data_IF_184095684659
#
_entry.id   IF_184095684659
#
_cell.length_a   1.000
_cell.length_b   1.000
_cell.length_c   1.000
_cell.angle_alpha   90.00
_cell.angle_beta   90.00
_cell.angle_gamma   90.00
#
_symmetry.space_group_name_H-M   'P 1'
#
loop_
_entity.id
_entity.type
_entity.pdbx_description
1 polymer ?
#
# COMPACT_ATOMS: atom_id res chain seq x y z
N UNK A 1 19.85 -10.04 -5.93
CA UNK A 1 18.86 -10.06 -6.96
C UNK A 1 17.96 -9.36 -8.04
N UNK A 2 18.37 -8.53 -9.13
CA UNK A 2 17.41 -8.07 -10.10
C UNK A 2 16.63 -8.02 -10.54
N UNK A 3 15.62 -6.99 -10.13
CA UNK A 3 14.01 -6.36 -10.71
C UNK A 3 14.08 -6.15 -11.65
N UNK A 4 14.39 -6.60 -12.68
CA UNK A 4 13.79 -5.49 -14.14
C UNK A 4 12.61 -5.21 -14.17
N UNK A 5 11.73 -4.41 -13.86
CA UNK A 5 10.43 -3.63 -14.12
C UNK A 5 10.61 -3.23 -15.59
N UNK A 6 9.87 -4.05 -16.34
CA UNK A 6 9.72 -3.08 -17.75
C UNK A 6 8.26 -2.41 -17.39
N UNK A 7 8.96 -0.95 -17.86
CA UNK A 7 7.82 0.12 -18.43
C UNK A 7 7.70 0.07 -19.88
N UNK A 8 6.69 -0.43 -20.54
CA UNK A 8 6.15 0.09 -21.57
C UNK A 8 5.85 1.02 -21.54
N UNK A 9 5.86 2.09 -22.15
CA UNK A 9 5.22 3.59 -21.97
C UNK A 9 3.82 3.44 -23.47
N UNK A 10 3.56 2.72 -23.80
CA UNK A 10 2.02 2.56 -24.39
C UNK A 10 1.10 1.32 -24.16
N UNK A 11 1.73 0.34 -23.30
CA UNK A 11 0.80 -0.54 -22.62
C UNK A 11 1.45 -0.92 -21.14
N UNK A 12 0.56 -0.55 -20.02
CA UNK A 12 1.47 -1.05 -18.69
C UNK A 12 1.16 -2.70 -18.70
N UNK A 13 1.95 -3.00 -18.22
CA UNK A 13 2.31 -4.11 -17.31
C UNK A 13 1.47 -5.24 -18.08
N UNK A 14 1.56 -6.31 -18.30
CA UNK A 14 0.91 -8.13 -18.42
C UNK A 14 1.77 -8.77 -18.72
N UNK A 15 2.11 -10.00 -18.31
CA UNK A 15 2.91 -11.21 -18.25
C UNK A 15 4.40 -11.44 -18.63
N UNK A 16 4.95 -11.57 -17.76
CA UNK A 16 6.96 -12.21 -17.85
C UNK A 16 7.25 -10.97 -18.07
N UNK A 17 7.24 -10.55 -16.75
CA UNK A 17 9.00 -10.24 -16.27
C UNK A 17 9.43 -11.92 -15.90
N UNK A 18 10.52 -11.69 -17.08
CA UNK A 18 11.63 -12.58 -16.95
C UNK A 18 13.19 -12.22 -16.15
N UNK A 19 12.80 -12.75 -15.05
CA UNK A 19 13.64 -12.73 -13.96
C UNK A 19 14.90 -13.16 -15.08
N UNK A 20 16.17 -12.72 -15.44
CA UNK A 20 17.60 -13.47 -15.35
C UNK A 20 18.12 -13.19 -14.06
N UNK A 21 18.79 -15.10 -13.80
CA UNK A 21 19.80 -14.98 -12.65
C UNK A 21 20.98 -15.16 -13.35
N UNK A 22 21.73 -14.04 -12.81
CA UNK A 22 23.24 -13.88 -13.13
C UNK A 22 23.96 -15.04 -12.31
N UNK A 23 25.05 -15.60 -13.10
CA UNK A 23 25.98 -16.74 -12.28
C UNK A 23 26.27 -15.72 -11.30
N UNK A 24 26.70 -16.44 -9.76
CA UNK A 24 26.90 -15.77 -8.82
C UNK A 24 28.76 -15.22 -9.09
N UNK A 25 29.20 -14.62 -8.27
CA UNK A 25 30.37 -13.69 -8.76
C UNK A 25 31.26 -12.57 -7.82
N UNK A 26 32.19 -13.36 -7.41
CA UNK A 26 33.13 -12.98 -6.36
C UNK A 26 33.55 -11.57 -6.51
N UNK A 27 33.11 -10.43 -6.09
CA UNK A 27 33.80 -9.39 -6.71
C UNK A 27 35.47 -9.07 -5.41
N UNK A 28 36.51 -9.48 -5.92
CA UNK A 28 37.75 -8.84 -5.28
C UNK A 28 38.46 -7.44 -5.78
N UNK A 29 38.32 -6.93 -4.83
CA UNK A 29 38.60 -5.57 -5.14
C UNK A 29 39.86 -5.21 -4.81
N UNK A 30 40.94 -4.96 -5.85
CA UNK A 30 42.26 -4.29 -5.27
C UNK A 30 42.70 -3.54 -4.67
N UNK A 31 41.97 -2.57 -4.57
CA UNK A 31 41.65 -1.45 -4.29
C UNK A 31 40.19 -1.02 -4.22
N UNK A 32 40.16 -0.34 -2.45
CA UNK A 32 38.44 0.18 -2.52
C UNK A 32 38.94 1.22 -1.77
N UNK A 33 38.00 2.46 -2.07
CA UNK A 33 38.19 3.49 -1.09
C UNK A 33 36.58 4.25 -0.59
N UNK A 34 37.03 4.63 0.31
CA UNK A 34 35.05 5.13 0.91
C UNK A 34 35.17 6.35 0.20
N UNK A 35 34.06 7.19 0.30
CA UNK A 35 33.87 8.35 -0.28
C UNK A 35 34.18 8.62 -1.20
N UNK A 36 33.98 8.04 -2.34
CA UNK A 36 34.60 8.47 -3.43
C UNK A 36 33.98 9.33 -4.68
N UNK A 37 34.63 10.34 -5.61
CA UNK A 37 33.80 10.80 -6.39
C UNK A 37 33.95 10.33 -7.96
N UNK A 38 32.31 9.70 -8.48
CA UNK A 38 32.25 8.99 -10.11
C UNK A 38 31.43 10.49 -10.48
N UNK A 39 32.52 11.26 -11.17
CA UNK A 39 31.76 12.27 -12.11
C UNK A 39 31.21 13.29 -10.98
N UNK A 40 29.70 13.65 -10.84
CA UNK A 40 29.30 14.54 -10.13
C UNK A 40 28.22 13.83 -8.55
N UNK A 41 28.39 12.51 -8.49
CA UNK A 41 28.28 12.05 -7.41
C UNK A 41 29.65 11.57 -6.09
N UNK A 42 29.10 11.37 -5.46
CA UNK A 42 30.05 10.41 -4.36
C UNK A 42 29.22 9.44 -4.07
N UNK A 43 30.31 8.27 -4.17
CA UNK A 43 30.04 6.62 -3.78
C UNK A 43 30.39 6.65 -2.75
N UNK A 44 29.77 5.84 -1.88
CA UNK A 44 30.00 5.21 -0.56
C UNK A 44 31.21 4.65 -0.52
N UNK A 45 31.25 3.80 -1.45
CA UNK A 45 32.95 2.76 -1.54
C UNK A 45 32.92 2.55 -3.31
N UNK A 46 33.93 3.13 -3.43
CA UNK A 46 34.48 2.98 -4.98
C UNK A 46 35.86 1.70 -4.73
N UNK A 47 36.20 1.36 -5.93
CA UNK A 47 36.96 0.26 -6.20
C UNK A 47 37.55 -0.52 -7.58
N UNK A 48 38.25 -0.92 -7.29
CA UNK A 48 38.50 -1.99 -8.85
C UNK A 48 39.13 -2.83 -8.80
N UNK A 49 38.02 -3.98 -9.37
CA UNK A 49 38.40 -5.64 -9.50
C UNK A 49 39.61 -5.91 -10.41
N UNK A 50 40.35 -7.05 -10.40
CA UNK A 50 41.42 -7.63 -11.39
C UNK A 50 41.53 -7.39 -12.26
N UNK A 51 40.63 -7.25 -13.21
CA UNK A 51 41.20 -6.80 -14.77
C UNK A 51 40.84 -5.23 -14.70
N UNK A 52 40.71 -4.51 -13.51
CA UNK A 52 40.94 -3.23 -13.70
C UNK A 52 39.58 -2.48 -13.53
N UNK A 53 38.25 -3.11 -13.74
CA UNK A 53 36.93 -2.19 -14.00
C UNK A 53 36.79 -1.82 -12.75
N UNK A 54 36.86 -0.67 -13.15
CA UNK A 54 36.17 0.48 -11.54
C UNK A 54 34.77 -0.41 -11.39
N UNK A 55 34.51 -0.37 -9.92
CA UNK A 55 33.06 -0.73 -9.37
C UNK A 55 32.69 -0.09 -8.38
N UNK A 56 30.88 0.05 -8.14
CA UNK A 56 30.92 0.97 -6.98
C UNK A 56 29.95 0.00 -5.91
N UNK A 57 30.40 0.50 -4.77
CA UNK A 57 29.02 -0.33 -3.74
C UNK A 57 28.50 0.91 -3.04
N UNK A 58 27.25 1.05 -3.29
CA UNK A 58 26.33 2.28 -2.17
C UNK A 58 25.80 1.31 -1.02
N UNK A 59 25.57 2.23 0.32
CA UNK A 59 25.08 0.87 1.56
C UNK A 59 23.76 1.99 2.02
N UNK A 60 22.66 1.46 1.17
CA UNK A 60 21.17 1.97 2.32
C UNK A 60 21.11 1.44 3.28
N UNK A 61 21.33 2.64 3.90
CA UNK A 61 20.65 2.80 5.58
C UNK A 61 19.52 3.14 5.87
N UNK A 62 19.21 4.61 5.25
CA UNK A 62 18.16 5.39 5.30
C UNK A 62 17.20 5.69 4.24
N UNK A 63 18.19 5.95 2.38
CA UNK A 63 17.60 6.06 1.98
C UNK A 63 18.81 5.01 0.61
N UNK A 64 17.63 5.19 -0.65
CA UNK A 64 18.27 3.68 -1.12
C UNK A 64 19.03 5.01 -2.54
N UNK A 65 19.55 4.54 -3.28
CA UNK A 65 20.35 5.04 -4.14
C UNK A 65 19.78 5.79 -4.92
N UNK A 66 19.64 7.87 -5.61
CA UNK A 66 18.57 8.09 -5.62
C UNK A 66 18.53 8.13 -7.12
N UNK A 67 17.60 8.08 -8.15
CA UNK A 67 17.28 7.70 -9.48
C UNK A 67 17.92 8.50 -10.80
N UNK A 68 18.52 9.23 -10.03
CA UNK A 68 19.10 10.47 -10.86
C UNK A 68 20.98 9.38 -11.08
N UNK A 69 20.96 9.14 -9.70
CA UNK A 69 22.55 8.73 -9.83
C UNK A 69 22.56 7.18 -10.26
N UNK A 70 21.29 6.32 -10.13
CA UNK A 70 21.27 5.32 -10.80
C UNK A 70 21.50 5.36 -12.39
N UNK A 71 20.70 6.15 -12.80
CA UNK A 71 20.91 6.62 -14.46
C UNK A 71 22.09 7.12 -14.93
N UNK A 72 22.39 7.99 -14.04
CA UNK A 72 23.89 8.04 -14.20
C UNK A 72 24.96 7.28 -14.58
N UNK A 73 24.87 6.05 -13.82
CA UNK A 73 25.73 4.96 -13.41
C UNK A 73 25.79 3.93 -14.40
N UNK A 74 24.21 3.79 -14.82
CA UNK A 74 24.22 2.64 -16.18
C UNK A 74 24.29 3.42 -17.51
N UNK A 75 24.24 4.63 -17.88
CA UNK A 75 24.68 5.32 -19.05
C UNK A 75 26.40 5.70 -18.81
N UNK A 76 27.13 5.92 -18.08
CA UNK A 76 28.50 5.58 -17.91
C UNK A 76 28.94 3.66 -17.79
N UNK A 77 27.81 2.66 -18.25
CA UNK A 77 28.46 1.41 -18.23
C UNK A 77 29.08 0.91 -16.36
N UNK A 78 29.56 1.87 -15.59
CA UNK A 78 29.84 1.47 -14.29
C UNK A 78 28.93 0.08 -13.52
N UNK A 79 29.21 -0.58 -12.95
CA UNK A 79 28.96 -1.81 -12.31
C UNK A 79 28.59 -1.31 -11.05
N UNK A 80 27.80 -1.22 -10.52
CA UNK A 80 27.04 -0.99 -9.29
C UNK A 80 26.16 -1.92 -8.15
N UNK A 81 26.80 -1.86 -6.88
CA UNK A 81 25.94 -2.78 -6.40
C UNK A 81 25.09 -2.26 -5.38
N UNK A 82 23.90 -2.05 -4.31
CA UNK A 82 23.38 -1.45 -2.99
C UNK A 82 23.65 -2.63 -1.93
N UNK A 83 23.95 -2.41 -1.06
CA UNK A 83 23.80 -3.18 -0.13
C UNK A 83 22.64 -2.72 1.01
N UNK A 84 21.84 -3.62 1.09
CA UNK A 84 20.96 -2.76 1.78
C UNK A 84 20.53 -3.19 3.71
N UNK A 85 21.07 -2.15 4.61
CA UNK A 85 21.07 -2.47 6.09
C UNK A 85 20.26 -1.41 6.47
N UNK A 86 18.82 -1.14 6.25
CA UNK A 86 17.99 -0.63 6.46
C UNK A 86 16.77 -1.67 7.91
N UNK A 87 16.68 -2.80 7.17
CA UNK A 87 16.43 -3.97 8.08
C UNK A 87 16.97 -4.16 9.69
N UNK A 88 18.41 -3.62 9.78
CA UNK A 88 19.10 -3.68 10.19
C UNK A 88 19.00 -2.86 11.70
N UNK A 89 18.61 -1.80 11.65
CA UNK A 89 18.14 -0.62 12.11
C UNK A 89 17.12 -1.05 13.08
N UNK A 90 16.01 -1.58 12.82
CA UNK A 90 15.09 -2.28 14.10
C UNK A 90 15.73 -2.90 15.23
N UNK A 91 16.91 -3.13 15.35
CA UNK A 91 17.73 -4.26 16.20
C UNK A 91 18.46 -3.08 17.39
N UNK A 92 18.20 -3.33 18.61
CA UNK A 92 18.97 -2.10 19.64
C UNK A 92 20.27 -2.04 19.78
N UNK A 93 21.34 -3.36 19.41
CA UNK A 93 22.75 -3.58 19.62
C UNK A 93 22.85 -4.40 18.17
N UNK A 94 23.83 -3.95 17.26
CA UNK A 94 24.30 -4.56 16.09
C UNK A 94 25.70 -4.96 16.73
N UNK A 95 26.59 -5.85 16.80
CA UNK A 95 28.09 -5.85 17.18
C UNK A 95 28.82 -6.05 15.23
N UNK A 96 29.86 -5.15 15.50
CA UNK A 96 30.98 -5.53 14.25
C UNK A 96 30.70 -6.33 13.78
N UNK A 97 30.80 -7.68 14.25
CA UNK A 97 30.98 -8.99 13.48
C UNK A 97 29.57 -9.38 12.70
N UNK A 98 28.82 -9.18 13.22
CA UNK A 98 27.09 -9.07 12.71
C UNK A 98 27.01 -7.88 11.21
N UNK A 99 27.40 -6.92 11.37
CA UNK A 99 27.62 -5.86 10.68
C UNK A 99 28.41 -6.23 9.67
N UNK A 100 29.95 -7.14 9.06
CA UNK A 100 30.40 -7.76 8.59
C UNK A 100 30.14 -8.49 7.84
N UNK A 101 29.43 -9.57 8.91
CA UNK A 101 28.82 -10.95 7.83
C UNK A 101 27.45 -9.60 6.94
N UNK A 102 27.27 -9.30 7.18
CA UNK A 102 25.55 -8.28 6.29
C UNK A 102 26.31 -7.61 5.71
N UNK A 103 27.29 -7.10 5.44
CA UNK A 103 28.29 -6.28 4.45
C UNK A 103 29.12 -7.28 3.46
N UNK A 104 29.66 -8.17 3.93
CA UNK A 104 31.15 -9.31 3.78
C UNK A 104 29.91 -10.41 2.57
N UNK A 105 29.68 -11.21 3.78
CA UNK A 105 28.80 -12.39 3.09
C UNK A 105 27.76 -12.58 3.18
N UNK A 106 26.62 -12.30 3.78
CA UNK A 106 25.02 -11.90 3.19
C UNK A 106 24.93 -11.45 1.86
N UNK A 107 24.24 -12.79 0.67
CA UNK A 107 24.14 -12.31 -0.47
C UNK A 107 22.45 -11.52 -0.26
N UNK A 108 21.31 -11.74 0.17
CA UNK A 108 19.90 -11.61 0.78
C UNK A 108 19.93 -10.27 0.49
N UNK A 109 20.43 -9.32 0.98
CA UNK A 109 20.86 -8.07 0.72
C UNK A 109 21.19 -7.13 -0.21
N UNK A 110 21.34 -7.22 -1.20
CA UNK A 110 22.38 -7.20 -2.38
C UNK A 110 21.42 -6.63 -3.24
N UNK A 111 21.35 -5.71 -4.29
CA UNK A 111 20.75 -4.77 -5.20
C UNK A 111 22.01 -4.65 -6.28
N UNK A 112 21.40 -4.91 -7.78
CA UNK A 112 21.86 -4.34 -8.89
C UNK A 112 21.64 -2.73 -8.78
N UNK A 113 22.50 -2.02 -8.62
CA UNK A 113 21.71 -0.12 -9.27
C UNK A 113 22.25 -0.19 -10.47
N UNK A 114 23.42 -1.09 -11.59
CA UNK A 114 24.03 -0.54 -12.61
C UNK A 114 24.61 -1.70 -12.86
N UNK A 115 24.53 -2.83 -13.61
CA UNK A 115 25.66 -3.82 -14.48
C UNK A 115 25.60 -3.52 -15.83
N UNK A 116 27.45 -3.91 -15.80
CA UNK A 116 28.13 -4.03 -17.55
C UNK A 116 27.16 -4.17 -18.60
N UNK A 117 27.02 -5.74 -18.02
CA UNK A 117 25.99 -6.72 -19.36
C UNK A 117 24.52 -6.42 -19.43
N UNK A 118 24.26 -5.57 -19.32
CA UNK A 118 22.74 -5.27 -18.63
C UNK A 118 22.11 -4.82 -19.92
N UNK A 119 22.74 -4.07 -21.16
CA UNK A 119 22.73 -4.44 -22.26
C UNK A 119 22.83 -4.88 -23.04
N UNK A 120 23.26 -6.02 -22.81
CA UNK A 120 23.49 -7.03 -23.45
C UNK A 120 22.57 -8.36 -23.54
N UNK A 121 22.26 -8.52 -22.03
CA UNK A 121 21.00 -9.26 -21.42
C UNK A 121 19.61 -8.67 -22.11
N UNK A 122 19.65 -7.16 -22.32
CA UNK A 122 18.20 -6.63 -22.81
C UNK A 122 17.96 -6.64 -23.87
N UNK A 123 19.23 -6.54 -24.53
CA UNK A 123 19.12 -6.97 -26.53
C UNK A 123 18.70 -8.46 -26.44
N UNK A 124 19.27 -9.21 -25.94
CA UNK A 124 18.85 -10.70 -25.89
C UNK A 124 17.82 -10.86 -25.71
N UNK A 125 16.96 -10.25 -24.55
CA UNK A 125 15.54 -10.77 -24.46
C UNK A 125 14.53 -9.93 -25.28
N UNK A 126 14.57 -8.79 -25.91
CA UNK A 126 14.43 -7.99 -26.94
C UNK A 126 14.07 -9.14 -27.81
N UNK A 127 15.26 -9.44 -28.68
CA UNK A 127 15.60 -10.66 -29.80
C UNK A 127 14.62 -11.89 -29.52
N UNK A 128 15.02 -12.48 -28.20
CA UNK A 128 13.87 -13.44 -28.02
C UNK A 128 12.47 -13.26 -28.48
N UNK A 129 12.22 -12.15 -27.88
CA UNK A 129 10.59 -11.54 -27.93
C UNK A 129 10.05 -11.35 -28.86
N UNK A 130 11.23 -10.68 -30.24
CA UNK A 130 10.69 -10.22 -31.57
C UNK A 130 10.15 -12.03 -32.40
N UNK A 131 11.86 -12.74 -32.07
CA UNK A 131 11.47 -13.81 -32.68
C UNK A 131 10.49 -14.76 -32.24
N UNK A 132 9.94 -14.87 -31.16
CA UNK A 132 8.63 -15.27 -30.38
C UNK A 132 7.57 -14.73 -31.07
N UNK A 133 7.10 -13.33 -31.24
CA UNK A 133 6.52 -12.49 -32.01
C UNK A 133 5.81 -13.00 -33.94
N UNK A 134 7.48 -13.51 -34.53
CA UNK A 134 7.44 -13.62 -35.49
C UNK A 134 6.49 -15.10 -35.87
N UNK A 135 7.45 -16.04 -35.03
CA UNK A 135 6.80 -17.67 -34.97
C UNK A 135 5.32 -17.36 -35.01
N UNK A 136 4.74 -16.47 -33.58
CA UNK A 136 3.12 -16.76 -33.53
C UNK A 136 3.00 -16.05 -34.86
N UNK A 137 2.74 -15.12 -35.11
CA UNK A 137 2.75 -14.57 -36.82
C UNK A 137 2.59 -15.66 -37.59
N UNK A 138 3.69 -16.39 -37.88
CA UNK A 138 3.71 -17.37 -38.42
C UNK A 138 2.83 -18.83 -38.87
N UNK A 139 2.49 -18.86 -37.26
CA UNK A 139 1.76 -20.29 -36.83
C UNK A 139 0.14 -19.87 -37.05
N UNK A 140 -0.31 -18.15 -37.34
CA UNK A 140 -1.63 -17.77 -37.30
C UNK A 140 -1.92 -17.42 -38.95
N UNK A 141 -0.66 -18.23 -39.99
CA UNK A 141 -0.89 -17.54 -41.39
C UNK A 141 -1.14 -19.04 -41.96
N UNK A 142 -0.48 -20.02 -41.28
CA UNK A 142 -0.34 -21.50 -41.65
C UNK A 142 -2.07 -22.37 -42.05
N UNK A 143 -2.87 -21.12 -41.41
CA UNK A 143 -4.57 -22.23 -41.41
C UNK A 143 -5.23 -21.61 -42.59
N UNK A 144 -5.71 -22.88 -43.25
CA UNK A 144 -6.33 -22.37 -44.53
C UNK A 144 -7.76 -21.76 -44.14
N UNK A 145 -8.41 -20.67 -44.34
CA UNK A 145 -9.64 -19.90 -44.07
C UNK A 145 -10.96 -20.29 -45.08
N UNK A 146 -11.18 -21.05 -44.49
CA UNK A 146 -12.76 -21.31 -45.47
C UNK A 146 -13.59 -19.84 -45.22
N UNK A 147 -13.96 -19.35 -45.93
CA UNK A 147 -14.77 -18.05 -46.17
C UNK A 147 -16.51 -17.99 -45.65
N UNK A 148 -17.28 -17.94 -44.64
CA UNK A 148 -18.14 -17.33 -44.22
C UNK A 148 -18.11 -15.88 -44.10
N UNK A 149 -19.73 -15.42 -44.36
CA UNK A 149 -19.42 -13.70 -44.26
C UNK A 149 -18.81 -13.32 -43.25
N UNK A 150 -18.42 -11.55 -43.57
CA UNK A 150 -17.95 -10.84 -42.58
C UNK A 150 -18.06 -10.88 -41.09
N UNK A 151 -18.26 -11.24 -40.02
CA UNK A 151 -18.59 -10.75 -38.87
C UNK A 151 -17.59 -9.56 -38.43
N UNK A 152 -18.15 -8.44 -38.10
CA UNK A 152 -17.74 -7.49 -37.33
C UNK A 152 -16.75 -7.48 -37.04
N UNK A 153 -15.51 -6.93 -37.67
CA UNK A 153 -13.83 -6.62 -36.83
C UNK A 153 -14.07 -6.57 -34.91
N UNK A 154 -14.02 -7.72 -34.22
CA UNK A 154 -13.61 -7.54 -32.94
C UNK A 154 -12.64 -6.63 -32.69
N UNK A 155 -12.79 -5.60 -31.84
CA UNK A 155 -11.44 -4.72 -31.39
C UNK A 155 -10.71 -5.31 -30.96
N UNK A 156 -9.33 -5.26 -30.50
CA UNK A 156 -8.28 -5.44 -30.19
C UNK A 156 -8.65 -5.58 -28.45
N UNK A 157 -9.60 -4.69 -28.10
CA UNK A 157 -10.24 -4.35 -26.38
C UNK A 157 -10.86 -5.61 -26.50
N UNK A 158 -11.38 -5.90 -27.38
CA UNK A 158 -12.97 -6.84 -27.03
C UNK A 158 -12.53 -8.25 -26.71
N UNK A 159 -11.03 -8.74 -27.91
CA UNK A 159 -10.33 -9.75 -27.45
C UNK A 159 -9.60 -9.74 -26.07
N UNK A 160 -8.82 -8.96 -25.76
CA UNK A 160 -8.77 -8.88 -24.65
C UNK A 160 -9.48 -8.76 -23.65
N UNK A 161 -10.54 -8.84 -23.27
CA UNK A 161 -11.96 -8.71 -22.83
C UNK A 161 -12.14 -10.33 -22.70
N UNK A 162 -12.70 -10.90 -23.38
CA UNK A 162 -13.19 -12.12 -24.11
C UNK A 162 -12.02 -13.37 -23.21
N UNK A 163 -11.07 -12.94 -23.52
CA UNK A 163 -9.43 -13.62 -23.08
C UNK A 163 -9.58 -13.31 -21.56
N UNK A 164 -10.19 -12.38 -20.64
CA UNK A 164 -10.19 -12.41 -19.64
C UNK A 164 -11.13 -12.65 -18.87
N UNK A 165 -11.99 -12.51 -19.33
CA UNK A 165 -13.38 -13.39 -19.10
C UNK A 165 -13.41 -14.75 -19.21
N UNK A 166 -12.63 -15.71 -19.55
CA UNK A 166 -12.43 -17.19 -19.82
C UNK A 166 -11.54 -17.19 -18.49
N UNK A 167 -10.83 -16.31 -17.96
CA UNK A 167 -9.80 -16.62 -17.01
C UNK A 167 -10.57 -17.76 -15.66
N UNK A 168 -10.24 -18.04 -14.90
CA UNK A 168 -10.26 -18.71 -14.04
C UNK A 168 -10.63 -17.73 -12.89
N UNK A 169 -11.81 -17.49 -11.73
CA UNK A 169 -11.27 -16.46 -11.23
C UNK A 169 -10.38 -16.64 -9.86
N UNK A 170 -9.75 -17.68 -9.94
CA UNK A 170 -8.45 -17.83 -8.83
C UNK A 170 -7.18 -17.36 -9.99
N UNK A 171 -6.86 -17.30 -10.86
CA UNK A 171 -6.01 -16.30 -11.82
C UNK A 171 -6.34 -15.16 -11.49
N UNK A 172 -7.23 -14.96 -11.88
CA UNK A 172 -7.88 -13.25 -11.54
C UNK A 172 -7.04 -12.67 -10.46
N UNK A 173 -7.62 -13.34 -9.48
CA UNK A 173 -7.03 -12.69 -7.79
C UNK A 173 -5.96 -12.90 -8.04
N UNK A 174 -4.72 -13.95 -8.45
CA UNK A 174 -3.46 -14.27 -8.72
C UNK A 174 -3.05 -12.91 -9.00
N UNK A 175 -3.22 -12.56 -10.26
CA UNK A 175 -3.38 -11.16 -11.28
C UNK A 175 -3.16 -9.70 -10.47
N UNK A 176 -4.35 -10.02 -9.64
CA UNK A 176 -5.06 -8.74 -9.24
C UNK A 176 -3.78 -8.79 -7.71
N UNK A 177 -3.68 -9.87 -7.17
CA UNK A 177 -2.67 -9.62 -6.36
C UNK A 177 -1.24 -9.09 -6.52
N UNK A 178 -0.25 -9.77 -7.37
CA UNK A 178 0.61 -9.41 -8.24
C UNK A 178 0.25 -7.81 -8.54
N UNK A 179 -0.82 -6.93 -8.92
CA UNK A 179 -0.49 -5.46 -9.38
C UNK A 179 -0.49 -5.25 -8.05
N UNK A 180 -1.22 -5.33 -7.02
CA UNK A 180 -1.55 -4.38 -5.93
C UNK A 180 -0.05 -4.71 -4.75
N UNK A 181 0.97 -5.82 -5.52
CA UNK A 181 2.01 -5.49 -4.87
C UNK A 181 2.06 -6.93 -3.44
N UNK A 182 0.66 -6.90 -3.12
CA UNK A 182 0.40 -8.02 -2.14
C UNK A 182 1.04 -9.18 -1.95
N UNK A 183 1.82 -9.50 -1.23
CA UNK A 183 2.65 -11.10 -0.80
C UNK A 183 2.08 -12.47 -0.76
N UNK A 184 2.47 -13.28 -1.36
CA UNK A 184 1.47 -14.60 -0.93
C UNK A 184 1.21 -14.69 0.64
N UNK A 185 0.20 -15.27 0.95
CA UNK A 185 -0.86 -15.26 2.17
C UNK A 185 -1.36 -13.83 2.81
N UNK A 186 -1.04 -12.95 2.04
CA UNK A 186 -1.06 -11.82 2.75
C UNK A 186 -2.65 -11.51 2.62
N UNK A 187 -3.59 -10.85 3.47
CA UNK A 187 -4.89 -10.43 3.72
C UNK A 187 -5.47 -9.56 2.61
N UNK A 188 -6.19 -9.73 1.70
CA UNK A 188 -6.74 -9.15 0.76
C UNK A 188 -7.17 -7.45 1.76
N UNK A 189 -7.07 -6.64 0.56
CA UNK A 189 -6.81 -5.02 1.66
C UNK A 189 -9.16 -5.24 1.83
N UNK A 190 -9.34 -4.77 2.79
CA UNK A 190 -10.63 -4.75 3.78
C UNK A 190 -11.62 -3.66 2.36
N UNK A 191 -10.70 -2.72 1.90
CA UNK A 191 -11.37 -1.32 1.07
C UNK A 191 -11.55 -2.12 -0.26
N UNK A 192 -11.13 -3.18 -0.35
CA UNK A 192 -11.85 -3.99 -2.00
C UNK A 192 -12.60 -5.14 -1.45
N UNK A 193 -13.43 -5.54 -0.70
CA UNK A 193 -13.94 -6.27 -0.11
C UNK A 193 -14.99 -5.58 0.56
N UNK A 194 -15.91 -4.74 0.06
CA UNK A 194 -17.08 -4.13 0.62
C UNK A 194 -17.92 -4.79 0.11
N UNK A 195 -19.12 -4.76 1.31
CA UNK A 195 -20.19 -5.46 0.72
C UNK A 195 -21.18 -4.61 0.03
N UNK A 196 -21.45 -4.84 -1.27
CA UNK A 196 -22.09 -3.76 -1.37
C UNK A 196 -23.58 -4.86 -1.85
N UNK A 197 -24.84 -4.42 -0.76
CA UNK A 197 -25.98 -5.00 -1.02
C UNK A 197 -26.83 -4.76 -2.44
N UNK A 198 -26.43 -3.95 -2.97
CA UNK A 198 -27.45 -3.70 -4.05
C UNK A 198 -26.59 -3.70 -5.16
N UNK A 199 -27.09 -4.70 -6.11
CA UNK A 199 -26.79 -4.43 -7.41
C UNK A 199 -25.72 -5.79 -7.85
N UNK A 200 -24.96 -5.73 -6.76
CA UNK A 200 -23.54 -6.57 -7.00
C UNK A 200 -23.72 -8.10 -7.69
N UNK A 201 -24.47 -8.80 -7.02
CA UNK A 201 -24.93 -10.03 -8.09
C UNK A 201 -25.59 -9.71 -9.46
N UNK A 202 -25.42 -8.68 -10.35
CA UNK A 202 -25.12 -8.33 -11.78
C UNK A 202 -24.09 -8.58 -12.22
N UNK A 203 -22.73 -8.42 -11.52
CA UNK A 203 -21.11 -8.20 -11.91
C UNK A 203 -20.95 -10.26 -12.00
N UNK A 204 -21.21 -10.88 -13.08
CA UNK A 204 -20.46 -12.08 -12.61
C UNK A 204 -19.51 -12.49 -12.82
N UNK A 205 -18.88 -11.63 -11.44
CA UNK A 205 -17.17 -12.03 -10.92
C UNK A 205 -17.59 -11.53 -9.61
N UNK A 206 -16.66 -12.44 -8.33
CA UNK A 206 -16.55 -12.09 -7.24
C UNK A 206 -16.00 -10.97 -6.79
N UNK A 207 -16.82 -10.59 -5.45
CA UNK A 207 -16.77 -9.02 -4.88
C UNK A 207 -15.64 -8.99 -4.73
N UNK A 208 -14.66 -9.25 -4.70
CA UNK A 208 -13.06 -9.15 -4.34
C UNK A 208 -12.29 -8.78 -5.69
N UNK A 209 -12.88 -9.55 -7.25
CA UNK A 209 -12.05 -9.22 -8.00
C UNK A 209 -12.72 -8.43 -8.89
N UNK A 210 -13.78 -8.07 -9.03
CA UNK A 210 -14.44 -6.64 -9.76
C UNK A 210 -14.09 -5.50 -8.82
N UNK A 211 -14.18 -5.56 -7.48
CA UNK A 211 -13.91 -4.27 -6.62
C UNK A 211 -12.18 -4.16 -6.96
N UNK A 212 -11.43 -5.14 -6.58
CA UNK A 212 -10.08 -4.97 -7.05
C UNK A 212 -9.75 -4.45 -8.15
N UNK A 213 -9.96 -4.99 -9.09
CA UNK A 213 -10.15 -4.34 -10.77
C UNK A 213 -10.20 -2.98 -10.92
N UNK A 214 -11.68 -2.66 -10.33
CA UNK A 214 -11.89 -1.83 -10.78
C UNK A 214 -11.42 -0.11 -9.97
N UNK A 215 -10.65 -0.76 -8.64
CA UNK A 215 -9.84 -0.18 -8.04
C UNK A 215 -8.11 0.00 -8.86
N UNK A 216 -7.60 -0.85 -8.91
CA UNK A 216 -6.57 -1.40 -10.11
C UNK A 216 -6.53 -0.40 -11.36
N UNK A 217 -7.62 -0.49 -12.15
CA UNK A 217 -7.72 0.34 -13.38
C UNK A 217 -7.86 1.66 -13.21
N UNK A 218 -8.73 2.35 -12.30
CA UNK A 218 -8.94 3.58 -12.58
C UNK A 218 -8.82 4.60 -10.82
N UNK A 219 -7.92 4.11 -9.98
CA UNK A 219 -7.60 4.27 -8.89
C UNK A 219 -5.63 3.95 -8.22
N UNK A 220 -5.64 3.06 -8.74
CA UNK A 220 -4.37 2.57 -8.06
C UNK A 220 -3.11 2.87 -9.20
N UNK A 221 -2.55 4.05 -8.78
CA UNK A 221 -1.01 4.52 -9.04
C UNK A 221 0.13 4.95 -8.18
N UNK A 222 0.82 4.20 -7.77
CA UNK A 222 1.90 3.93 -6.66
C UNK A 222 2.88 4.98 -7.24
N UNK A 223 3.13 4.92 -8.38
CA UNK A 223 4.16 6.04 -8.93
C UNK A 223 4.02 7.34 -8.95
N UNK A 224 3.01 7.35 -9.47
CA UNK A 224 2.06 8.79 -9.66
C UNK A 224 2.51 9.41 -11.52
N UNK A 225 2.18 8.26 -11.77
CA UNK A 225 2.72 8.46 -13.33
C UNK A 225 1.99 8.73 -14.40
N UNK A 226 0.38 8.77 -13.91
CA UNK A 226 -1.11 9.02 -15.22
C UNK A 226 -1.38 10.31 -14.71
N UNK A 227 -0.96 10.91 -15.21
CA UNK A 227 -2.00 12.58 -15.33
C UNK A 227 -2.98 12.53 -16.08
N UNK A 228 -3.29 11.53 -16.84
CA UNK A 228 -4.77 11.62 -17.78
C UNK A 228 -5.12 10.55 -17.34
N UNK A 229 -5.23 10.45 -16.11
CA UNK A 229 -6.48 9.13 -15.34
C UNK A 229 -7.17 9.94 -13.84
N UNK A 230 -6.49 11.34 -13.63
CA UNK A 230 -6.91 12.07 -12.50
C UNK A 230 -8.64 12.08 -12.23
N UNK A 231 -8.97 11.70 -13.44
CA UNK A 231 -10.85 12.20 -13.61
C UNK A 231 -11.41 11.07 -14.60
N UNK A 232 -12.47 10.15 -13.87
CA UNK A 232 -13.45 9.48 -14.74
C UNK A 232 -14.31 9.64 -14.21
N UNK A 233 -15.68 9.10 -14.96
CA UNK A 233 -16.76 8.85 -14.96
C UNK A 233 -17.83 7.65 -14.65
N UNK A 234 -18.63 7.69 -13.79
CA UNK A 234 -19.33 6.34 -13.36
C UNK A 234 -19.95 5.70 -15.05
N UNK A 235 -19.89 6.38 -15.97
CA UNK A 235 -20.28 5.32 -17.32
C UNK A 235 -19.33 5.22 -17.73
N UNK A 236 -17.92 5.88 -18.16
CA UNK A 236 -16.61 5.02 -17.96
C UNK A 236 -16.24 3.74 -17.53
N UNK A 237 -16.30 4.10 -15.74
CA UNK A 237 -16.39 2.71 -15.12
C UNK A 237 -17.14 1.79 -15.94
N UNK A 238 -18.89 1.75 -15.99
CA UNK A 238 -19.61 1.23 -16.13
C UNK A 238 -19.39 0.38 -17.46
N UNK A 239 -19.20 0.72 -18.32
CA UNK A 239 -18.40 0.71 -20.02
C UNK A 239 -17.16 -0.32 -19.92
N UNK A 240 -16.27 -0.29 -18.63
CA UNK A 240 -14.90 -1.10 -18.71
C UNK A 240 -15.91 -1.74 -18.10
N UNK A 241 -16.05 -2.12 -17.14
CA UNK A 241 -16.81 -3.38 -16.02
C UNK A 241 -17.76 -4.45 -17.06
N UNK A 242 -18.27 -3.87 -18.08
CA UNK A 242 -18.98 -4.19 -18.61
C UNK A 242 -18.73 -5.22 -19.69
N UNK A 243 -17.40 -4.22 -20.32
CA UNK A 243 -17.01 -5.00 -21.12
C UNK A 243 -15.79 -6.10 -20.36
N UNK A 244 -15.48 -5.65 -19.07
CA UNK A 244 -13.97 -6.61 -18.79
C UNK A 244 -14.68 -8.15 -18.14
N UNK A 245 -15.83 -7.91 -17.66
CA UNK A 245 -16.81 -8.98 -16.85
C UNK A 245 -18.24 -9.28 -17.69
N UNK A 246 -18.47 -8.93 -18.97
CA UNK A 246 -19.39 -9.52 -19.75
C UNK A 246 -20.91 -8.96 -18.85
N UNK A 247 -21.08 -8.08 -18.17
CA UNK A 247 -22.00 -7.57 -17.62
C UNK A 247 -23.43 -7.21 -19.16
N UNK A 248 -24.64 -7.53 -19.01
CA UNK A 248 -25.43 -7.42 -20.07
C UNK A 248 -25.95 -5.59 -19.53
N UNK A 249 -26.52 -4.94 -20.84
CA UNK A 249 -27.14 -3.90 -20.66
C UNK A 249 -28.42 -3.62 -19.90
N UNK A 250 -29.28 -5.16 -19.93
CA UNK A 250 -30.19 -5.21 -19.39
C UNK A 250 -29.88 -4.80 -17.57
N UNK A 251 -29.09 -5.52 -16.87
CA UNK A 251 -28.61 -5.08 -15.57
C UNK A 251 -27.91 -3.73 -15.38
N UNK A 252 -27.94 -2.69 -16.19
CA UNK A 252 -26.92 -1.31 -16.48
C UNK A 252 -27.64 -1.36 -15.30
N UNK A 253 -28.85 -0.58 -14.90
CA UNK A 253 -29.06 0.12 -13.58
C UNK A 253 -28.29 -0.43 -12.06
N UNK A 254 -28.67 -1.60 -12.06
CA UNK A 254 -27.96 -2.73 -11.40
C UNK A 254 -26.45 -2.78 -10.57
N UNK A 255 -25.77 -2.71 -12.22
CA UNK A 255 -24.18 -2.75 -11.79
C UNK A 255 -23.81 -1.03 -11.24
N UNK A 256 -24.75 0.01 -12.17
CA UNK A 256 -24.33 1.21 -11.90
C UNK A 256 -24.61 1.70 -10.24
N UNK A 257 -25.67 0.95 -9.89
CA UNK A 257 -25.90 1.03 -8.28
C UNK A 257 -24.67 0.57 -7.46
N UNK A 258 -24.24 -0.82 -7.66
CA UNK A 258 -23.03 -1.55 -7.22
C UNK A 258 -22.12 -0.71 -7.17
N UNK A 259 -21.43 0.00 -8.27
CA UNK A 259 -20.45 0.80 -8.70
C UNK A 259 -20.10 1.53 -8.20
N UNK A 260 -21.53 2.88 -7.36
CA UNK A 260 -21.40 3.96 -7.28
C UNK A 260 -21.50 3.96 -5.66
N UNK A 261 -21.85 2.59 -5.26
CA UNK A 261 -21.96 2.59 -3.83
C UNK A 261 -20.10 2.10 -3.18
N UNK A 262 -19.77 1.29 -4.13
CA UNK A 262 -18.64 1.18 -4.05
C UNK A 262 -17.10 2.53 -4.47
N UNK A 263 -17.22 3.19 -5.22
CA UNK A 263 -17.20 4.39 -5.49
C UNK A 263 -16.91 4.84 -4.42
N UNK A 264 -18.13 5.34 -3.82
CA UNK A 264 -18.93 6.21 -2.66
C UNK A 264 -17.95 5.87 -1.92
N UNK A 265 -17.72 4.55 -1.05
CA UNK A 265 -16.93 4.16 -0.14
C UNK A 265 -15.55 4.64 -0.16
N UNK A 266 -14.53 4.59 -1.71
CA UNK A 266 -13.63 4.87 -1.72
C UNK A 266 -13.59 6.12 -1.53
N UNK A 267 -14.22 6.70 -1.96
CA UNK A 267 -14.36 8.53 -1.40
C UNK A 267 -14.47 8.73 -0.29
N UNK A 268 -15.10 8.14 0.35
CA UNK A 268 -15.04 8.28 1.81
C UNK A 268 -13.29 7.54 2.61
N UNK A 269 -13.05 6.90 1.79
CA UNK A 269 -11.82 6.38 2.77
C UNK A 269 -11.12 7.06 2.16
N UNK A 270 -11.35 8.51 1.68
CA UNK A 270 -9.68 9.90 0.66
C UNK A 270 -8.99 9.24 -0.29
N UNK A 271 -9.58 8.39 -0.99
CA UNK A 271 -9.08 7.73 -2.33
C UNK A 271 -9.50 8.61 -3.62
N UNK A 272 -10.78 8.75 -3.29
CA UNK A 272 -11.56 9.90 -4.63
C UNK A 272 -12.30 10.81 -3.69
N UNK A 273 -12.60 12.32 -4.67
CA UNK A 273 -13.46 13.28 -4.03
C UNK A 273 -14.22 13.15 -5.90
N UNK A 274 -15.76 13.12 -5.54
CA UNK A 274 -16.85 12.87 -5.54
C UNK A 274 -17.54 14.37 -6.75
N UNK A 275 -17.31 14.84 -7.83
CA UNK A 275 -18.49 15.99 -8.16
C UNK A 275 -19.31 15.34 -9.38
N UNK A 276 -20.49 15.23 -8.92
CA UNK A 276 -21.86 15.04 -9.58
C UNK A 276 -21.67 13.22 -9.81
N UNK A 277 -21.44 13.27 -10.75
CA UNK A 277 -21.00 12.11 -11.36
C UNK A 277 -19.57 11.28 -11.75
N UNK A 278 -19.11 12.16 -11.54
CA UNK A 278 -17.46 12.39 -11.81
C UNK A 278 -16.59 12.04 -10.75
N UNK A 279 -15.46 11.38 -10.50
CA UNK A 279 -15.01 10.96 -9.60
C UNK A 279 -13.10 11.49 -10.03
N UNK A 280 -12.72 12.22 -8.95
CA UNK A 280 -11.36 12.39 -8.90
C UNK A 280 -10.38 11.61 -8.32
N UNK A 281 -9.25 11.75 -8.61
CA UNK A 281 -8.64 10.31 -7.96
C UNK A 281 -7.56 11.55 -7.11
N UNK A 282 -7.62 11.36 -5.78
CA UNK A 282 -7.34 12.02 -4.74
C UNK A 282 -5.54 11.24 -3.98
N UNK A 283 -5.71 10.19 -3.98
CA UNK A 283 -4.43 9.14 -3.37
C UNK A 283 -4.41 7.99 -4.43
N UNK A 284 -3.37 7.38 -4.96
CA UNK A 284 -3.44 6.37 -5.77
C UNK A 284 -2.78 5.31 -4.89
N UNK A 285 -2.50 5.00 -3.85
CA UNK A 285 -1.23 4.13 -3.36
C UNK A 285 -2.39 3.10 -2.69
N UNK A 286 -1.87 1.95 -2.23
CA UNK A 286 -3.10 0.93 -2.20
C UNK A 286 -3.57 1.10 -0.97
N UNK A 287 -2.97 1.86 0.40
CA UNK A 287 -3.31 2.17 1.49
C UNK A 287 -3.99 3.80 1.68
N UNK A 288 -5.15 3.51 2.43
CA UNK A 288 -5.91 4.79 2.40
C UNK A 288 -4.92 6.02 2.83
N UNK A 289 -5.27 7.11 2.53
CA UNK A 289 -4.29 8.30 3.00
C UNK A 289 -4.88 8.81 4.38
N UNK A 290 -3.77 8.94 5.35
CA UNK A 290 -4.45 9.99 6.13
C UNK A 290 -5.27 11.07 6.33
N UNK A 291 -6.60 10.95 6.99
CA UNK A 291 -7.71 11.71 6.51
C UNK A 291 -7.36 13.13 6.87
N UNK A 292 -7.62 13.88 5.74
CA UNK A 292 -7.43 15.65 5.86
C UNK A 292 -8.64 15.69 7.04
N UNK A 293 -8.12 16.78 7.71
CA UNK A 293 -8.74 17.75 8.48
C UNK A 293 -10.43 18.25 7.64
N UNK A 294 -11.31 18.17 8.60
CA UNK A 294 -12.60 18.77 8.10
C UNK A 294 -12.05 20.52 7.75
N UNK A 295 -12.68 20.80 6.76
CA UNK A 295 -12.84 22.24 7.08
C UNK A 295 -13.29 22.91 8.29
N UNK A 296 -12.33 23.76 8.74
CA UNK A 296 -12.84 24.56 9.69
C UNK A 296 -13.87 25.92 9.25
N UNK A 297 -15.05 25.07 9.19
CA UNK A 297 -16.13 26.22 9.19
C UNK A 297 -15.84 27.45 10.69
N UNK A 298 -15.99 28.21 10.41
CA UNK A 298 -15.98 29.67 11.54
C UNK A 298 -17.25 29.31 12.54
N UNK A 299 -17.39 29.04 13.42
CA UNK A 299 -18.33 29.03 14.33
C UNK A 299 -19.14 30.09 14.38
N UNK A 300 -20.68 30.19 13.89
CA UNK A 300 -21.18 31.14 14.13
C UNK A 300 -21.27 31.73 16.07
N UNK A 301 -20.63 32.46 16.40
CA UNK A 301 -21.48 32.82 18.06
C UNK A 301 -22.08 32.61 18.42
N UNK A 302 -23.16 31.97 18.87
CA UNK A 302 -24.20 31.99 19.66
C UNK A 302 -23.81 32.02 21.52
N UNK A 303 -24.02 32.82 22.04
CA UNK A 303 -24.20 32.39 23.65
C UNK A 303 -25.29 33.64 23.87
N UNK A 304 -25.93 33.29 24.91
CA UNK A 304 -25.48 33.69 26.22
C UNK A 304 -25.72 32.33 27.55
N UNK A 305 -24.93 32.67 28.22
CA UNK A 305 -24.55 31.74 29.97
C UNK A 305 -25.91 31.30 30.31
N UNK A 306 -25.95 30.48 31.11
CA UNK A 306 -26.44 30.11 32.10
C UNK A 306 -25.30 29.69 33.64
N UNK A 307 -25.42 30.44 34.57
CA UNK A 307 -25.39 29.22 35.81
C UNK A 307 -23.71 28.82 36.51
N UNK A 308 -22.95 29.26 36.56
CA UNK A 308 -21.81 29.03 36.85
C UNK A 308 -22.55 28.47 38.66
N UNK A 309 -22.21 26.75 38.87
CA UNK A 309 -22.35 26.61 40.49
C UNK A 309 -20.53 26.13 40.53
N UNK A 310 -20.96 26.31 42.05
CA UNK A 310 -19.13 26.47 42.58
C UNK A 310 -18.67 25.22 43.04
N UNK A 311 -16.80 25.24 42.79
CA UNK A 311 -16.62 23.63 43.05
C UNK A 311 -16.97 22.97 44.31
N UNK A 312 -17.60 22.40 43.80
CA UNK A 312 -17.94 20.78 45.55
C UNK A 312 -16.15 20.23 45.37
N UNK A 313 -15.64 20.32 46.46
CA UNK A 313 -14.49 18.91 46.46
C UNK A 313 -15.02 17.72 45.97
N UNK A 314 -14.33 17.18 45.25
CA UNK A 314 -15.31 16.01 44.78
C UNK A 314 -14.16 15.49 43.18
N UNK A 315 -13.10 14.25 43.86
CA UNK A 315 -12.37 13.16 42.71
C UNK A 315 -11.61 14.14 41.54
N UNK A 316 -10.28 14.07 41.72
CA UNK A 316 -9.59 14.05 40.72
C UNK A 316 -10.10 14.08 39.11
N UNK A 317 -10.94 14.47 38.38
CA UNK A 317 -11.03 13.73 37.30
C UNK A 317 -10.11 13.40 36.15
N UNK A 318 -9.43 12.27 36.08
CA UNK A 318 -8.70 11.84 35.34
C UNK A 318 -9.12 11.85 33.91
N UNK A 319 -8.94 13.14 33.16
CA UNK A 319 -9.42 13.57 32.00
C UNK A 319 -8.42 12.72 31.00
N UNK A 320 -8.95 11.82 29.83
CA UNK A 320 -8.22 11.24 28.82
C UNK A 320 -8.19 11.91 27.50
N UNK A 321 -7.28 11.98 26.76
CA UNK A 321 -6.64 12.17 25.72
C UNK A 321 -6.73 11.12 24.85
N UNK A 322 -7.22 10.92 23.49
CA UNK A 322 -7.28 10.35 22.55
C UNK A 322 -6.26 10.42 22.40
N UNK A 323 -5.36 9.59 21.23
CA UNK A 323 -3.96 9.66 20.59
C UNK A 323 -4.55 9.85 19.40
N UNK A 324 -3.53 10.50 18.66
CA UNK A 324 -3.39 10.93 17.37
C UNK A 324 -3.35 9.88 16.44
N UNK A 325 -2.67 8.73 16.62
CA UNK A 325 -2.64 7.94 15.96
C UNK A 325 -2.67 6.55 17.14
N UNK A 326 -4.04 5.76 16.70
CA UNK A 326 -4.16 4.70 17.14
C UNK A 326 -3.28 2.96 16.96
N UNK A 327 -3.28 2.43 17.83
CA UNK A 327 -2.95 0.90 17.48
C UNK A 327 -3.50 0.70 16.36
N UNK A 328 -2.58 -0.97 15.43
CA UNK A 328 -3.49 -1.66 14.57
C UNK A 328 -4.77 -2.22 15.72
N UNK A 329 -5.68 -2.86 14.80
CA UNK A 329 -6.56 -3.41 15.51
C UNK A 329 -5.90 -4.65 16.28
N UNK A 330 -5.23 -5.06 15.27
CA UNK A 330 -4.47 -6.74 15.75
C UNK A 330 -3.53 -6.36 17.30
N UNK A 331 -2.77 -5.19 17.26
CA UNK A 331 -2.16 -4.83 18.40
C UNK A 331 -2.62 -4.20 19.61
N UNK A 332 -4.12 -3.83 19.22
CA UNK A 332 -5.31 -3.70 19.61
C UNK A 332 -5.83 -4.61 20.73
N UNK A 333 -5.99 -5.76 20.07
CA UNK A 333 -6.80 -6.66 20.45
C UNK A 333 -5.86 -7.61 21.19
N UNK A 334 -4.59 -7.76 20.72
CA UNK A 334 -3.43 -8.51 21.99
C UNK A 334 -3.47 -7.99 23.21
N UNK A 335 -3.37 -6.56 23.05
CA UNK A 335 -3.59 -5.73 24.39
C UNK A 335 -4.45 -5.81 25.25
N UNK A 336 -6.18 -5.36 24.51
CA UNK A 336 -6.90 -5.66 24.74
C UNK A 336 -7.12 -7.03 25.86
N UNK A 337 -6.87 -8.09 24.77
CA UNK A 337 -6.67 -9.34 25.66
C UNK A 337 -5.63 -9.67 26.78
N UNK A 338 -4.45 -8.93 26.97
CA UNK A 338 -3.65 -8.89 28.08
C UNK A 338 -4.43 -8.30 28.80
N UNK A 339 -4.77 -7.25 28.70
CA UNK A 339 -5.43 -6.51 29.94
C UNK A 339 -6.71 -7.09 30.64
N UNK A 340 -7.30 -7.82 29.83
CA UNK A 340 -8.40 -8.47 30.69
C UNK A 340 -8.10 -9.46 31.78
N UNK A 341 -6.86 -9.81 31.57
CA UNK A 341 -6.01 -10.56 33.19
C UNK A 341 -5.52 -10.05 34.04
N UNK A 342 -5.29 -8.92 33.76
CA UNK A 342 -5.09 -7.87 35.32
C UNK A 342 -6.20 -7.25 35.58
N UNK A 343 -7.72 -7.14 35.03
CA UNK A 343 -8.85 -6.63 35.62
C UNK A 343 -9.41 -7.63 36.15
N UNK A 344 -8.92 -8.02 37.15
CA UNK A 344 -9.91 -9.21 38.50
C UNK A 344 -10.98 -9.30 37.94
N UNK A 345 -12.34 -9.74 37.31
CA UNK A 345 -14.07 -9.33 38.06
C UNK A 345 -14.67 -9.55 36.97
N UNK A 346 -14.11 -9.90 35.98
CA UNK A 346 -15.08 -9.39 34.57
C UNK A 346 -14.46 -10.27 33.48
N UNK A 347 -15.08 -11.17 32.61
CA UNK A 347 -15.10 -11.32 31.05
C UNK A 347 -15.13 -10.21 29.85
N UNK A 348 -14.29 -9.18 30.05
CA UNK A 348 -14.46 -8.89 29.27
C UNK A 348 -14.12 -9.45 27.93
N UNK A 349 -15.35 -9.55 26.68
CA UNK A 349 -14.81 -9.51 25.41
C UNK A 349 -13.74 -8.46 24.56
N UNK A 350 -12.94 -9.07 24.57
CA UNK A 350 -11.50 -7.98 23.94
C UNK A 350 -12.07 -7.98 22.35
N UNK A 351 -12.21 -8.93 21.62
CA UNK A 351 -12.39 -8.63 20.31
C UNK A 351 -13.76 -8.28 19.96
N UNK A 352 -14.89 -8.58 20.85
CA UNK A 352 -16.17 -7.66 20.73
C UNK A 352 -15.89 -6.12 20.72
N UNK A 353 -15.02 -5.85 21.90
CA UNK A 353 -14.78 -4.28 22.79
C UNK A 353 -13.39 -3.63 21.34
N UNK A 354 -12.72 -4.37 20.96
CA UNK A 354 -12.24 -3.72 19.69
C UNK A 354 -12.87 -3.00 18.45
N UNK A 355 -13.52 -4.34 18.42
CA UNK A 355 -14.06 -4.86 16.79
C UNK A 355 -15.58 -3.27 17.20
N UNK A 356 -16.12 -2.98 18.40
CA UNK A 356 -17.15 -2.05 18.33
C UNK A 356 -16.50 -1.36 18.42
N UNK A 357 -15.14 -1.06 19.33
CA UNK A 357 -14.40 0.56 19.51
C UNK A 357 -13.72 1.20 18.26
N UNK A 358 -13.30 0.58 17.35
CA UNK A 358 -12.74 1.35 16.06
C UNK A 358 -13.79 1.03 15.23
N UNK A 359 -15.12 0.64 14.97
CA UNK A 359 -16.36 1.17 13.81
C UNK A 359 -17.12 1.56 14.47
N UNK A 360 -16.59 2.70 15.74
CA UNK A 360 -17.21 3.74 15.78
C UNK A 360 -16.66 5.30 15.06
N UNK A 361 -17.83 5.89 14.49
CA UNK A 361 -17.85 7.15 13.57
C UNK A 361 -17.16 7.99 14.18
N UNK A 362 -17.43 8.47 15.60
CA UNK A 362 -16.67 9.58 16.38
C UNK A 362 -16.39 9.19 17.77
N UNK A 363 -15.39 10.15 17.84
CA UNK A 363 -14.55 9.66 19.24
C UNK A 363 -16.13 9.41 20.69
N UNK A 364 -15.50 8.16 21.37
CA UNK A 364 -17.09 7.95 22.19
C UNK A 364 -16.81 8.93 23.34
N UNK A 365 -17.90 9.63 23.59
CA UNK A 365 -17.92 10.18 24.97
C UNK A 365 -17.42 9.09 25.66
N UNK A 366 -17.10 9.54 27.43
CA UNK A 366 -16.42 8.95 28.12
C UNK A 366 -17.89 7.72 28.67
N UNK A 367 -19.15 8.61 29.29
CA UNK A 367 -20.28 7.33 28.79
C UNK A 367 -20.25 6.57 27.78
N UNK A 368 -20.06 6.85 27.08
CA UNK A 368 -20.64 6.21 25.50
C UNK A 368 -19.15 4.73 26.22
N UNK A 369 -18.00 4.90 26.42
CA UNK A 369 -16.76 4.13 26.35
C UNK A 369 -17.08 3.23 27.69
N UNK A 370 -17.85 3.72 28.59
CA UNK A 370 -17.88 3.14 30.02
C UNK A 370 -18.96 2.43 29.93
N UNK A 371 -20.67 2.25 29.12
CA UNK A 371 -21.14 1.88 28.21
C UNK A 371 -20.75 0.50 27.70
N UNK A 372 -20.13 0.97 26.46
CA UNK A 372 -19.31 -0.27 25.71
C UNK A 372 -18.66 -1.27 26.42
N UNK A 373 -17.82 -1.06 27.53
CA UNK A 373 -17.07 -1.88 28.43
C UNK A 373 -17.89 -2.70 28.95
N UNK A 374 -18.71 -2.29 29.50
CA UNK A 374 -20.21 -2.98 30.16
C UNK A 374 -21.07 -3.83 29.14
N UNK A 375 -21.18 -3.40 27.95
CA UNK A 375 -21.77 -4.12 26.76
C UNK A 375 -21.10 -5.34 26.27
N UNK A 376 -19.74 -5.31 26.97
CA UNK A 376 -18.23 -6.39 26.36
C UNK A 376 -18.22 -6.95 27.84
N UNK A 377 -19.05 -6.95 28.50
CA UNK A 377 -19.02 -8.05 29.75
C UNK A 377 -17.61 -7.20 30.64
N UNK A 378 -17.55 -6.35 30.58
CA UNK A 378 -16.58 -5.30 31.31
C UNK A 378 -16.76 -4.80 32.49
N UNK A 379 -15.58 -4.19 33.49
CA UNK A 379 -16.50 -3.32 34.37
C UNK A 379 -16.38 -1.72 33.78
N UNK A 380 -17.11 -1.23 33.77
CA UNK A 380 -17.52 0.33 33.15
C UNK A 380 -15.75 1.31 34.03
N UNK A 381 -15.82 1.28 35.29
CA UNK A 381 -14.87 1.96 36.26
C UNK A 381 -13.30 1.85 35.36
N UNK A 382 -12.79 0.43 35.03
CA UNK A 382 -11.95 0.08 34.41
C UNK A 382 -11.39 0.58 33.04
N UNK A 383 -12.37 1.44 32.65
CA UNK A 383 -12.54 1.85 31.31
C UNK A 383 -11.49 2.50 30.77
N UNK A 384 -10.79 3.72 31.45
CA UNK A 384 -10.04 4.72 31.07
C UNK A 384 -8.60 3.68 30.82
N UNK A 385 -8.24 2.67 32.12
CA UNK A 385 -7.00 1.91 32.44
C UNK A 385 -6.98 1.44 31.31
N UNK A 386 -8.49 0.44 30.75
CA UNK A 386 -8.54 -0.60 29.62
C UNK A 386 -7.78 0.56 28.37
N UNK A 387 -8.12 1.54 27.73
CA UNK A 387 -8.04 2.19 27.08
C UNK A 387 -6.19 2.74 27.12
N UNK A 388 -5.84 2.75 28.03
CA UNK A 388 -4.72 3.56 28.09
C UNK A 388 -4.25 2.16 27.81
N UNK A 389 -4.04 0.78 28.04
CA UNK A 389 -3.49 0.01 28.13
C UNK A 389 -3.44 -0.50 26.57
N UNK A 390 -4.38 -0.57 26.46
CA UNK A 390 -4.56 -0.55 24.80
C UNK A 390 -3.83 0.15 23.88
N UNK A 391 -3.45 0.87 24.42
CA UNK A 391 -2.58 2.48 23.48
C UNK A 391 -3.85 3.34 22.62
N UNK A 392 -5.08 3.70 23.27
CA UNK A 392 -5.85 4.13 22.24
C UNK A 392 -5.82 5.86 23.18
N UNK A 393 -5.62 6.06 24.57
CA UNK A 393 -5.66 6.97 25.00
C UNK A 393 -4.37 7.15 25.77
N UNK A 394 -3.94 8.65 25.76
CA UNK A 394 -2.90 9.01 27.09
C UNK A 394 -3.71 9.34 28.15
N UNK A 395 -3.33 9.60 29.09
CA UNK A 395 -3.26 10.57 30.48
C UNK A 395 -2.49 11.54 30.43
N UNK A 396 -3.89 12.31 30.26
CA UNK A 396 -3.79 13.83 29.67
C UNK A 396 -3.10 14.38 30.87
N UNK A 397 -1.44 15.13 30.83
CA UNK A 397 -1.05 16.09 31.39
C UNK A 397 -1.79 17.70 32.00
N UNK A 398 -2.61 17.77 31.40
CA UNK A 398 -3.40 19.11 31.80
C UNK A 398 -3.47 19.15 32.89
N UNK A 399 -3.63 18.03 34.06
CA UNK A 399 -4.17 18.76 35.54
C UNK A 399 -2.38 18.70 36.31
N UNK A 400 -1.49 19.53 35.88
CA UNK A 400 -0.67 19.84 36.78
C UNK A 400 -0.18 21.67 35.77
N UNK A 401 -1.43 22.33 36.06
CA UNK A 401 -1.33 23.29 36.54
C UNK A 401 -2.39 23.55 37.45
N UNK A 402 -2.02 23.62 39.14
CA UNK A 402 -1.25 24.73 39.73
C UNK A 402 0.59 24.54 39.34
N UNK A 403 1.19 25.03 38.63
CA UNK A 403 2.74 25.54 39.01
C UNK A 403 3.60 24.29 38.79
N UNK A 404 3.81 23.31 37.74
CA UNK A 404 5.13 22.76 38.01
C UNK A 404 5.22 22.61 36.62
N UNK A 405 6.24 22.59 36.08
CA UNK A 405 7.21 22.69 34.73
C UNK A 405 7.47 21.62 34.43
N UNK A 406 7.76 20.93 33.06
CA UNK A 406 7.87 19.71 32.72
C UNK A 406 9.33 19.24 32.76
N UNK A 407 9.69 17.45 33.16
CA UNK A 407 10.61 17.55 33.32
C UNK A 407 11.97 17.51 32.65
N UNK A 408 11.64 17.63 31.36
CA UNK A 408 12.56 17.45 30.50
C UNK A 408 13.23 19.02 29.52
N UNK A 409 13.18 20.17 30.73
CA UNK A 409 13.70 21.23 30.20
C UNK A 409 14.53 21.45 31.54
N UNK A 410 14.74 20.91 32.02
CA UNK A 410 16.18 21.29 32.88
C UNK A 410 17.25 19.99 32.53
N UNK A 411 18.26 21.13 32.17
CA UNK A 411 19.53 20.43 31.40
C UNK A 411 19.88 19.21 30.44
#
# INVERSE_FOLDING_TARGET
MVNFNRLHPRFGLFERSKTADLPEKVWRLNEARAESRIGTYIADIAGHLDDGTEVIVEVKVRHAVEPEKAKYLRASHVPCIEIDLLPLLEEESLTLQELAWHVVECVTNRSWVSNSDYAVIEAELLAEYQAWVARKSSEAASVPRHRPEPPKQQSKVDEAYARYQALPDEMKRLELRTVLGLADGARWPRHLQVSVREGAQAIPAPIDVWQGATFVRFVYDPIGGREETKRFSLSQVFDWVSGRFGTSELVRHQVSAALRLFLGYLAKCGFLERTGDAFTVLYGGLWPPARPEPPVHPAKSSTPARAVSKPTAGALRREWTWRERWPSEDVALLRASDATVRYAGAQLNAQLFVDMLYSMSIEPSETAVKTLVTQCGGIADAAFDLLKDIGVVEESWRMLRGGVEPPWRCK
#
